data_IF_760268297418
#
_entry.id   IF_760268297418
#
_cell.length_a   1.000
_cell.length_b   1.000
_cell.length_c   1.000
_cell.angle_alpha   90.00
_cell.angle_beta   90.00
_cell.angle_gamma   90.00
#
_symmetry.space_group_name_H-M   'P 1'
#
loop_
_entity.id
_entity.type
_entity.pdbx_description
1 polymer ?
#
# COMPACT_ATOMS: atom_id res chain seq x y z
N UNK A 1 19.74 -18.84 2.81
CA UNK A 1 21.01 -19.11 3.04
C UNK A 1 20.93 -18.35 4.91
N UNK A 2 22.32 -18.51 5.08
CA UNK A 2 22.58 -18.47 6.71
C UNK A 2 22.45 -16.68 6.90
N UNK A 3 22.32 -15.99 6.15
CA UNK A 3 22.08 -14.48 6.52
C UNK A 3 20.44 -14.33 6.94
N UNK A 4 19.81 -15.09 5.89
CA UNK A 4 18.20 -15.01 6.68
C UNK A 4 17.81 -15.88 8.19
N UNK A 5 18.61 -16.78 7.97
CA UNK A 5 18.29 -17.82 9.34
C UNK A 5 18.80 -16.77 10.61
N UNK A 6 19.90 -15.81 10.59
CA UNK A 6 20.57 -15.18 11.65
C UNK A 6 19.55 -14.57 11.47
N UNK A 7 19.28 -13.56 10.76
CA UNK A 7 18.15 -12.23 10.66
C UNK A 7 16.99 -12.61 11.38
N UNK A 8 16.46 -13.61 10.94
CA UNK A 8 15.59 -14.61 12.25
C UNK A 8 15.84 -15.18 13.59
N UNK A 9 16.84 -15.54 13.62
CA UNK A 9 17.33 -16.13 14.93
C UNK A 9 17.55 -14.66 16.04
N UNK A 10 18.01 -13.53 15.65
CA UNK A 10 18.86 -12.54 16.24
C UNK A 10 17.59 -11.02 15.90
N UNK A 11 17.11 -10.84 14.90
CA UNK A 11 16.42 -9.69 14.41
C UNK A 11 15.68 -9.59 15.32
N UNK A 12 15.03 -8.44 15.23
CA UNK A 12 13.99 -7.54 15.43
C UNK A 12 12.84 -7.41 14.48
N UNK A 13 11.17 -7.54 14.61
CA UNK A 13 10.56 -7.09 13.65
C UNK A 13 10.75 -5.55 13.62
N UNK A 14 10.83 -4.74 12.16
CA UNK A 14 10.68 -3.35 12.10
C UNK A 14 9.54 -2.94 12.01
N UNK A 15 9.08 -2.24 13.50
CA UNK A 15 7.74 -1.17 13.69
C UNK A 15 8.18 0.10 13.31
N UNK A 16 6.87 0.42 13.00
CA UNK A 16 6.91 2.08 12.78
C UNK A 16 6.92 2.56 14.20
N UNK A 17 7.55 3.88 14.14
CA UNK A 17 7.67 4.70 15.09
C UNK A 17 6.80 4.59 16.29
N UNK A 18 5.42 4.60 15.68
CA UNK A 18 4.09 4.65 17.03
C UNK A 18 3.89 3.57 17.26
N UNK A 19 4.26 2.00 16.97
CA UNK A 19 4.02 1.14 17.58
C UNK A 19 5.30 0.79 18.90
N UNK A 20 4.94 1.58 19.97
CA UNK A 20 6.11 1.23 21.33
C UNK A 20 5.80 -0.05 21.90
N UNK A 21 4.69 -0.95 21.59
CA UNK A 21 4.82 -1.86 22.54
C UNK A 21 5.25 -3.48 21.42
N UNK A 22 6.55 -4.17 22.73
CA UNK A 22 6.45 -5.10 22.01
C UNK A 22 5.34 -5.79 21.78
N UNK A 23 5.48 -6.48 20.48
CA UNK A 23 4.33 -7.68 19.47
C UNK A 23 4.63 -9.07 20.04
N UNK A 24 3.86 -9.70 21.03
CA UNK A 24 3.63 -11.08 21.32
C UNK A 24 4.11 -11.65 20.23
N UNK A 25 3.33 -12.09 19.12
CA UNK A 25 3.06 -12.30 17.89
C UNK A 25 3.79 -11.85 16.83
N UNK A 26 5.20 -12.17 16.30
CA UNK A 26 5.52 -11.40 15.14
C UNK A 26 4.82 -10.93 13.95
N UNK A 27 3.93 -12.33 13.90
CA UNK A 27 3.08 -12.60 12.62
C UNK A 27 1.56 -11.58 12.00
N UNK A 28 1.43 -10.93 13.52
CA UNK A 28 0.22 -10.19 13.66
C UNK A 28 0.88 -8.86 12.98
N UNK A 29 1.77 -8.37 12.83
CA UNK A 29 2.38 -7.15 11.89
C UNK A 29 2.41 -8.01 9.90
N UNK A 30 2.30 -9.07 9.75
CA UNK A 30 1.96 -9.43 8.71
C UNK A 30 0.68 -9.31 7.80
N UNK A 31 0.78 -9.68 6.44
CA UNK A 31 -0.10 -9.71 5.87
C UNK A 31 -0.43 -11.49 5.49
N UNK A 32 -1.56 -11.97 5.75
CA UNK A 32 -2.49 -13.75 5.32
C UNK A 32 -1.43 -14.58 4.16
N UNK A 33 -1.08 -13.52 3.71
CA UNK A 33 -0.79 -13.51 2.11
C UNK A 33 0.57 -13.38 1.36
N UNK A 34 1.60 -12.93 2.54
CA UNK A 34 3.01 -12.60 2.65
C UNK A 34 3.45 -13.51 1.89
N UNK A 35 4.30 -13.64 0.54
CA UNK A 35 5.39 -14.76 0.27
C UNK A 35 6.42 -14.73 0.16
N UNK A 36 6.67 -13.52 -0.41
CA UNK A 36 8.19 -12.54 -0.89
C UNK A 36 9.15 -12.37 0.03
N UNK A 37 9.81 -12.79 1.11
CA UNK A 37 10.90 -11.72 2.26
C UNK A 37 11.79 -11.10 1.09
N UNK A 38 12.15 -9.96 2.03
CA UNK A 38 13.04 -8.53 1.13
C UNK A 38 12.11 -7.39 1.54
N UNK A 39 11.61 -7.30 2.30
CA UNK A 39 10.38 -5.84 2.83
C UNK A 39 10.76 -5.60 4.12
N UNK A 40 11.31 -4.29 4.66
CA UNK A 40 11.40 -3.86 5.70
C UNK A 40 9.80 -3.56 6.11
N UNK A 41 9.18 -2.93 5.68
CA UNK A 41 7.75 -2.97 6.15
C UNK A 41 6.42 -3.85 5.44
N UNK A 42 5.64 -4.20 6.25
CA UNK A 42 4.47 -5.06 6.00
C UNK A 42 3.52 -3.67 5.00
N UNK A 43 2.37 -3.98 3.89
CA UNK A 43 1.25 -3.33 3.45
C UNK A 43 0.11 -3.62 4.32
N UNK A 44 0.28 -2.73 5.42
CA UNK A 44 -0.56 -2.83 6.99
C UNK A 44 -1.95 -2.50 6.24
N UNK A 45 -1.95 -1.74 5.24
CA UNK A 45 -3.94 -1.97 5.04
C UNK A 45 -4.38 -3.43 4.74
N UNK A 46 -3.58 -4.46 4.09
CA UNK A 46 -3.71 -5.63 4.09
C UNK A 46 -3.87 -6.72 5.65
N UNK A 47 -4.23 -5.99 6.75
CA UNK A 47 -4.46 -6.48 7.58
C UNK A 47 -5.68 -6.37 8.01
N UNK A 48 -6.12 -5.94 7.29
CA UNK A 48 -7.72 -5.89 7.38
C UNK A 48 -8.32 -7.17 7.07
N UNK A 49 -7.74 -7.80 6.10
CA UNK A 49 -7.74 -8.95 5.66
C UNK A 49 -7.23 -10.30 6.17
N UNK A 50 -8.34 -11.35 6.12
CA UNK A 50 -8.52 -12.23 7.08
C UNK A 50 -7.95 -13.58 5.60
N UNK A 51 -7.96 -14.76 5.97
CA UNK A 51 -8.08 -15.90 4.54
C UNK A 51 -9.83 -15.86 4.35
N UNK A 52 -10.44 -16.37 5.67
CA UNK A 52 -11.87 -16.20 5.61
C UNK A 52 -12.34 -14.74 4.83
N UNK A 53 -12.31 -13.83 5.17
CA UNK A 53 -12.93 -12.59 4.86
C UNK A 53 -12.20 -12.69 3.22
N UNK A 54 -11.10 -12.91 3.00
CA UNK A 54 -10.58 -13.08 1.60
C UNK A 54 -11.23 -14.05 0.75
N UNK A 55 -12.28 -14.94 1.23
CA UNK A 55 -12.90 -16.39 0.31
C UNK A 55 -13.95 -15.28 0.31
N UNK A 56 -14.95 -15.08 1.02
CA UNK A 56 -16.03 -14.67 1.34
C UNK A 56 -16.17 -13.20 -0.38
N UNK A 57 -14.81 -12.54 -0.03
CA UNK A 57 -14.97 -11.53 -1.59
C UNK A 57 -14.86 -12.64 -2.64
N UNK A 58 -14.09 -13.09 -2.61
CA UNK A 58 -14.17 -14.68 -3.75
C UNK A 58 -15.52 -14.82 -4.04
N UNK A 59 -16.08 -15.20 -3.10
CA UNK A 59 -17.54 -15.76 -3.34
C UNK A 59 -18.58 -14.61 -4.08
N UNK A 60 -18.07 -13.74 -3.65
CA UNK A 60 -19.07 -12.37 -4.33
C UNK A 60 -18.75 -12.30 -5.72
N UNK A 61 -18.16 -13.17 -6.16
CA UNK A 61 -17.37 -12.88 -7.43
C UNK A 61 -16.17 -11.57 -8.10
N UNK A 62 -15.72 -11.24 -6.73
CA UNK A 62 -14.57 -10.59 -6.77
C UNK A 62 -13.19 -11.36 -7.57
N UNK A 63 -12.26 -11.03 -8.14
CA UNK A 63 -11.41 -11.42 -8.64
C UNK A 63 -10.26 -10.76 -7.66
N UNK A 64 -9.72 -11.51 -6.65
CA UNK A 64 -8.05 -10.85 -5.78
C UNK A 64 -6.94 -11.76 -6.13
N UNK A 65 -6.19 -10.06 -6.66
CA UNK A 65 -4.73 -10.39 -7.22
C UNK A 65 -3.36 -10.06 -5.91
N UNK A 66 -2.45 -10.21 -6.18
CA UNK A 66 -1.06 -9.86 -5.54
C UNK A 66 0.03 -8.97 -6.71
N UNK A 67 0.76 -8.00 -5.97
CA UNK A 67 1.90 -7.64 -6.39
C UNK A 67 2.58 -7.43 -5.54
N UNK A 68 3.88 -7.43 -5.80
CA UNK A 68 4.92 -7.28 -4.92
C UNK A 68 5.96 -5.91 -4.97
N UNK A 69 6.11 -5.54 -3.71
CA UNK A 69 7.25 -4.64 -3.31
C UNK A 69 8.03 -4.76 -2.56
N UNK A 70 8.88 -4.10 -2.76
CA UNK A 70 9.92 -4.07 -1.23
C UNK A 70 10.28 -3.22 -0.98
N UNK A 71 9.40 -2.41 0.33
CA UNK A 71 9.12 -1.73 0.60
C UNK A 71 10.84 -1.49 1.90
N UNK A 72 11.33 -0.11 1.56
CA UNK A 72 13.20 0.00 2.19
C UNK A 72 12.76 0.48 3.47
N UNK A 73 13.58 0.66 4.33
CA UNK A 73 13.48 1.03 5.56
C UNK A 73 13.44 2.90 5.61
N UNK A 74 13.31 3.60 4.72
CA UNK A 74 13.16 4.84 4.20
C UNK A 74 11.37 4.57 4.17
N UNK A 75 11.00 4.36 4.00
CA UNK A 75 9.43 4.58 3.76
C UNK A 75 8.88 5.02 5.55
N UNK A 76 9.57 4.89 6.62
CA UNK A 76 9.04 5.33 7.92
C UNK A 76 9.94 6.46 8.10
N UNK A 77 10.25 7.19 7.01
CA UNK A 77 10.83 8.56 7.52
C UNK A 77 10.16 10.07 7.02
N UNK A 78 10.23 11.02 7.55
CA UNK A 78 9.06 11.93 7.42
C UNK A 78 9.39 12.56 6.40
N UNK A 79 8.61 12.89 5.51
CA UNK A 79 9.14 14.63 4.67
C UNK A 79 9.53 15.39 5.33
N UNK A 80 10.82 16.49 5.27
CA UNK A 80 11.68 17.20 5.81
C UNK A 80 11.73 18.49 5.07
N UNK A 81 11.32 18.18 3.62
CA UNK A 81 11.28 19.39 2.55
C UNK A 81 9.94 20.06 2.67
N UNK A 82 10.28 21.66 2.40
CA UNK A 82 8.75 22.77 2.52
C UNK A 82 8.60 22.39 0.74
N UNK A 83 8.59 22.40 0.02
CA UNK A 83 8.58 21.57 -1.77
C UNK A 83 8.26 20.46 -1.48
N UNK A 84 7.18 19.88 -1.96
CA UNK A 84 7.04 18.82 -1.85
C UNK A 84 7.90 18.12 -3.14
N UNK A 85 7.92 19.12 -4.20
CA UNK A 85 8.13 19.20 -5.27
C UNK A 85 9.60 18.40 -5.52
N UNK A 86 10.46 18.78 -4.70
CA UNK A 86 12.08 18.30 -4.42
C UNK A 86 12.41 16.89 -3.32
N UNK A 87 10.91 16.51 -3.11
CA UNK A 87 11.45 15.26 -2.20
C UNK A 87 11.99 13.82 -2.72
N UNK A 88 12.99 13.42 -2.58
CA UNK A 88 13.76 12.15 -3.12
C UNK A 88 12.84 11.11 -2.27
N UNK A 89 12.01 10.41 -3.37
CA UNK A 89 11.34 9.26 -3.10
C UNK A 89 12.36 7.93 -2.91
N UNK A 90 12.20 7.08 -2.13
CA UNK A 90 13.78 5.89 -1.82
C UNK A 90 12.79 5.09 -3.35
N UNK A 91 14.10 4.35 -3.87
CA UNK A 91 13.71 3.36 -4.65
C UNK A 91 13.44 2.03 -3.98
N UNK A 92 12.25 1.54 -4.65
CA UNK A 92 11.52 0.19 -4.03
C UNK A 92 11.59 -0.98 -5.39
N UNK A 93 12.17 -2.01 -5.11
CA UNK A 93 11.68 -3.39 -6.04
C UNK A 93 10.21 -3.47 -6.46
N UNK A 94 9.75 -3.65 -6.96
CA UNK A 94 8.36 -4.09 -7.69
C UNK A 94 8.56 -5.61 -8.76
N UNK A 95 7.30 -6.45 -8.31
CA UNK A 95 7.20 -7.23 -9.35
C UNK A 95 5.51 -7.20 -10.00
N UNK A 96 5.51 -7.41 -11.04
CA UNK A 96 3.68 -7.63 -11.36
C UNK A 96 3.93 -8.72 -12.78
N UNK A 97 3.64 -10.05 -11.85
CA UNK A 97 2.98 -11.28 -13.23
C UNK A 97 2.60 -10.76 -14.12
N UNK A 98 2.81 -11.83 -15.16
CA UNK A 98 1.92 -11.96 -16.51
C UNK A 98 0.30 -11.96 -16.30
N UNK A 99 0.21 -13.17 -15.24
CA UNK A 99 -1.25 -13.55 -14.90
C UNK A 99 -2.02 -12.34 -13.96
N UNK A 100 -1.58 -11.40 -13.02
CA UNK A 100 -1.89 -10.42 -12.87
C UNK A 100 -2.04 -9.22 -13.16
N UNK A 101 -1.39 -9.29 -14.93
CA UNK A 101 -0.94 -8.12 -15.52
C UNK A 101 -2.47 -8.29 -16.97
N UNK A 102 -2.65 -9.66 -16.67
CA UNK A 102 -3.60 -10.22 -18.10
C UNK A 102 -5.15 -10.01 -17.31
N UNK A 103 -5.25 -10.47 -15.65
CA UNK A 103 -6.15 -10.16 -15.17
C UNK A 103 -6.91 -8.75 -15.41
N UNK A 104 -5.89 -7.59 -14.77
CA UNK A 104 -6.22 -6.39 -14.64
C UNK A 104 -6.45 -5.79 -16.06
N UNK A 105 -6.69 -6.24 -17.02
CA UNK A 105 -6.27 -5.89 -18.73
C UNK A 105 -8.04 -6.27 -18.75
N UNK A 106 -8.52 -7.69 -18.47
CA UNK A 106 -9.14 -8.33 -18.68
C UNK A 106 -10.20 -7.59 -18.04
N UNK A 107 -10.34 -6.90 -16.59
CA UNK A 107 -11.10 -5.87 -15.66
C UNK A 107 -11.23 -4.90 -16.04
N UNK A 108 -10.40 -4.10 -16.35
CA UNK A 108 -10.68 -2.71 -17.10
C UNK A 108 -11.14 -2.70 -18.57
N UNK A 109 -11.17 -3.78 -19.47
CA UNK A 109 -11.73 -3.75 -20.69
C UNK A 109 -13.14 -4.03 -20.75
N UNK A 110 -13.27 -4.67 -19.59
CA UNK A 110 -14.87 -5.18 -19.29
C UNK A 110 -15.47 -3.74 -18.51
N UNK A 111 -14.63 -3.03 -18.33
CA UNK A 111 -15.48 -1.69 -17.71
C UNK A 111 -15.42 -1.78 -16.28
N UNK A 112 -14.92 -2.64 -15.12
CA UNK A 112 -14.80 -2.76 -13.96
C UNK A 112 -13.50 -2.12 -13.46
N UNK A 113 -13.94 -1.83 -12.08
CA UNK A 113 -12.96 -1.20 -10.99
C UNK A 113 -11.92 -2.57 -10.47
N UNK A 114 -10.86 -1.37 -10.84
CA UNK A 114 -9.28 -1.67 -9.70
C UNK A 114 -9.78 -1.50 -8.75
N UNK A 115 -9.70 -1.75 -7.39
CA UNK A 115 -9.35 -1.66 -6.48
C UNK A 115 -8.50 -1.95 -5.56
N UNK A 116 -7.19 -0.95 -5.22
CA UNK A 116 -6.19 -0.99 -4.57
C UNK A 116 -6.21 -1.27 -3.18
N UNK A 117 -5.60 -2.15 -2.28
CA UNK A 117 -5.58 -2.21 -1.46
C UNK A 117 -4.39 -2.11 -0.69
N UNK A 118 -3.90 -0.95 0.12
CA UNK A 118 -3.06 -0.39 0.37
C UNK A 118 -2.41 0.89 -0.56
N UNK A 119 -1.38 1.66 0.23
CA UNK A 119 -0.88 2.72 -0.63
C UNK A 119 0.42 2.25 -1.50
N UNK A 120 0.95 0.92 -1.53
CA UNK A 120 2.29 0.08 -1.46
C UNK A 120 0.92 -0.69 -2.89
N UNK A 121 0.39 -1.09 -3.09
CA UNK A 121 -0.43 -1.64 -4.21
C UNK A 121 -0.83 -0.84 -5.29
N UNK A 122 -0.90 0.40 -4.75
CA UNK A 122 -1.41 1.57 -5.41
C UNK A 122 0.02 2.04 -6.38
N UNK A 123 0.94 2.43 -5.38
CA UNK A 123 2.10 2.85 -5.96
C UNK A 123 3.04 1.53 -7.40
N UNK A 124 3.12 0.15 -6.91
CA UNK A 124 3.10 -0.90 -7.61
C UNK A 124 2.12 -0.49 -9.51
N UNK A 125 0.88 -0.26 -9.04
CA UNK A 125 0.28 -0.57 -10.47
C UNK A 125 0.44 0.79 -11.30
N UNK A 126 0.25 1.76 -10.59
CA UNK A 126 0.36 3.37 -11.10
C UNK A 126 1.86 3.35 -11.98
N UNK A 127 2.84 3.16 -11.31
CA UNK A 127 4.35 2.65 -11.72
C UNK A 127 4.10 1.82 -12.75
N UNK A 128 3.24 0.98 -13.42
CA UNK A 128 3.08 -0.24 -13.95
C UNK A 128 2.39 -0.06 -15.14
N UNK A 129 1.28 0.70 -15.56
CA UNK A 129 0.51 1.05 -15.73
C UNK A 129 0.52 2.07 -17.09
N UNK A 130 0.66 1.62 -18.73
CA UNK A 130 0.55 2.72 -19.32
C UNK A 130 -0.24 4.28 -19.70
N UNK A 131 -0.32 4.68 -20.68
CA UNK A 131 -1.31 6.17 -20.98
C UNK A 131 -2.57 5.74 -21.02
N UNK A 132 -3.22 4.49 -21.24
CA UNK A 132 -4.02 3.82 -21.39
C UNK A 132 -5.16 3.19 -20.17
N UNK A 133 -4.07 3.20 -19.00
CA UNK A 133 -4.32 2.18 -17.94
C UNK A 133 -4.06 0.70 -18.25
N UNK A 134 -3.79 -0.11 -19.38
CA UNK A 134 -3.37 -1.19 -19.58
C UNK A 134 -1.84 -1.58 -18.99
N UNK A 135 -1.49 -2.67 -18.89
CA UNK A 135 -0.35 -3.34 -17.99
C UNK A 135 0.42 -4.43 -18.69
N UNK A 136 1.74 -4.73 -18.25
CA UNK A 136 2.16 -5.77 -18.49
C UNK A 136 3.32 -6.27 -17.15
N UNK A 137 3.29 -7.50 -17.98
CA UNK A 137 4.56 -8.47 -16.86
C UNK A 137 5.72 -7.24 -17.43
N UNK A 138 6.30 -6.93 -15.72
CA UNK A 138 7.65 -6.40 -15.26
C UNK A 138 8.32 -6.78 -14.07
N UNK A 139 9.13 -6.42 -13.91
CA UNK A 139 10.13 -6.60 -12.61
C UNK A 139 11.08 -5.09 -12.50
N UNK A 140 10.79 -3.91 -11.35
CA UNK A 140 11.90 -2.79 -11.42
C UNK A 140 11.83 -2.30 -10.41
N UNK A 141 12.47 -1.00 -10.43
CA UNK A 141 12.62 -0.38 -9.52
C UNK A 141 11.19 0.67 -9.63
N UNK A 142 10.85 1.39 -8.33
CA UNK A 142 9.91 2.55 -8.40
C UNK A 142 10.28 3.56 -7.42
N UNK A 143 10.54 5.01 -7.96
CA UNK A 143 10.16 6.10 -7.22
C UNK A 143 9.45 6.88 -6.99
N UNK A 144 7.90 6.33 -7.32
CA UNK A 144 6.75 7.41 -7.45
C UNK A 144 6.54 7.51 -6.46
N UNK A 145 6.03 9.08 -6.68
CA UNK A 145 5.93 10.09 -5.59
C UNK A 145 4.42 10.57 -6.33
N UNK A 146 3.56 10.51 -5.37
CA UNK A 146 2.12 10.45 -5.92
C UNK A 146 1.67 11.83 -4.71
N UNK A 147 1.06 13.10 -5.59
CA UNK A 147 0.73 14.19 -4.63
C UNK A 147 -0.76 14.81 -5.50
N UNK A 148 -1.24 15.59 -4.76
CA UNK A 148 -2.20 16.32 -5.29
C UNK A 148 -1.94 16.98 -6.56
N UNK A 149 -2.55 17.01 -7.75
CA UNK A 149 -2.17 16.94 -9.29
C UNK A 149 -1.52 15.79 -9.86
N UNK A 150 -1.88 14.75 -9.47
CA UNK A 150 -1.50 13.32 -10.29
C UNK A 150 -2.85 12.85 -10.79
N UNK A 151 -2.57 12.44 -11.80
CA UNK A 151 -3.99 11.81 -12.48
C UNK A 151 -3.24 10.15 -12.52
N UNK A 152 -4.44 9.59 -11.54
CA UNK A 152 -4.30 7.89 -11.75
C UNK A 152 -4.78 7.88 -13.03
N UNK A 153 -3.92 6.31 -13.20
CA UNK A 153 -4.69 5.68 -14.76
C UNK A 153 -4.40 4.37 -14.15
N UNK A 154 -4.21 4.04 -13.06
CA UNK A 154 -4.78 2.16 -13.13
C UNK A 154 -5.39 1.79 -11.79
N UNK A 155 -6.03 2.46 -10.64
CA UNK A 155 -7.02 2.23 -10.04
C UNK A 155 -8.29 2.95 -9.86
N UNK A 156 -9.17 2.14 -9.41
CA UNK A 156 -10.27 3.40 -9.63
C UNK A 156 -10.89 3.46 -8.10
N UNK A 157 -10.50 2.65 -7.20
CA UNK A 157 -10.83 2.70 -5.55
C UNK A 157 -9.22 2.21 -5.15
N UNK A 158 -9.48 2.79 -3.45
CA UNK A 158 -8.64 3.07 -2.94
C UNK A 158 -8.76 2.26 -1.05
N UNK A 159 -8.70 1.24 -0.63
CA UNK A 159 -8.68 0.98 0.74
C UNK A 159 -7.14 1.24 1.02
N UNK A 160 -7.60 2.01 2.32
CA UNK A 160 -6.37 2.50 2.98
C UNK A 160 -6.41 2.53 4.57
N UNK A 161 -5.56 2.62 5.03
CA UNK A 161 -5.56 3.09 7.03
C UNK A 161 -5.36 4.45 6.97
N UNK A 162 -6.06 5.33 7.81
CA UNK A 162 -5.73 6.42 8.31
C UNK A 162 -3.74 6.54 8.99
N UNK A 163 -3.52 8.00 7.87
CA UNK A 163 -2.10 8.00 7.51
C UNK A 163 -1.66 9.38 8.80
N UNK A 164 -0.47 9.38 9.20
CA UNK A 164 0.40 10.27 9.96
C UNK A 164 0.11 11.73 9.24
N UNK A 165 -0.12 12.98 9.88
CA UNK A 165 0.09 14.05 8.98
C UNK A 165 1.01 13.88 8.11
N UNK A 166 1.58 15.17 7.51
CA UNK A 166 2.51 15.31 6.95
C UNK A 166 3.40 14.53 6.20
N UNK A 167 2.54 13.20 6.10
CA UNK A 167 3.24 12.51 5.48
C UNK A 167 2.78 12.01 3.77
N UNK A 168 4.19 11.82 3.14
CA UNK A 168 3.86 11.32 1.63
C UNK A 168 2.59 10.57 1.85
N UNK A 169 1.87 9.49 2.44
CA UNK A 169 0.40 8.70 1.84
C UNK A 169 -0.76 9.90 2.49
N UNK A 170 -0.70 10.85 3.39
CA UNK A 170 -1.73 11.66 3.25
C UNK A 170 -1.70 12.73 1.49
N UNK A 171 -0.86 12.66 1.20
CA UNK A 171 -0.45 13.27 -0.06
C UNK A 171 -1.06 12.59 -1.60
N UNK A 172 -0.94 11.33 -1.00
CA UNK A 172 -1.14 10.47 -2.03
C UNK A 172 -3.18 10.08 -2.38
N UNK A 173 -3.57 9.85 -1.04
CA UNK A 173 -5.23 9.76 -0.70
C UNK A 173 -5.60 11.11 -1.15
N UNK A 174 -5.09 12.35 -1.02
CA UNK A 174 -5.55 13.78 -1.64
C UNK A 174 -4.95 13.70 -2.69
N UNK A 175 -4.29 13.36 -3.32
CA UNK A 175 -4.38 13.28 -4.87
C UNK A 175 -5.20 12.21 -5.56
N UNK A 176 -5.85 11.39 -4.96
CA UNK A 176 -7.04 10.29 -5.31
C UNK A 176 -8.65 11.23 -4.88
N UNK A 177 -8.47 11.43 -3.98
CA UNK A 177 -10.18 12.02 -3.12
C UNK A 177 -10.54 13.07 -3.88
N UNK A 178 -9.17 14.06 -3.54
CA UNK A 178 -9.38 15.61 -3.16
C UNK A 178 -8.91 16.25 -1.71
N UNK A 179 -7.53 16.99 -1.44
CA UNK A 179 -7.22 17.23 -0.53
C UNK A 179 -8.86 17.64 0.80
N UNK A 180 -9.58 18.33 0.44
CA UNK A 180 -10.50 18.75 0.97
C UNK A 180 -11.48 17.56 1.89
N UNK A 181 -11.98 16.82 0.86
CA UNK A 181 -12.47 15.65 1.20
C UNK A 181 -11.61 14.66 1.83
N UNK A 182 -10.90 14.75 2.31
CA UNK A 182 -9.82 13.64 2.64
C UNK A 182 -9.63 14.94 4.43
N UNK A 183 -9.27 15.82 4.00
CA UNK A 183 -9.18 16.25 5.81
C UNK A 183 -10.55 17.02 6.29
N UNK A 184 -11.60 16.41 5.62
CA UNK A 184 -13.34 16.66 6.09
C UNK A 184 -13.40 15.09 6.81
N UNK A 185 -13.06 14.07 6.00
CA UNK A 185 -12.75 12.99 6.47
C UNK A 185 -12.42 12.22 7.76
N UNK A 186 -10.76 12.88 7.80
CA UNK A 186 -9.84 12.99 8.82
C UNK A 186 -10.35 13.60 10.18
N UNK A 187 -10.83 14.80 9.84
CA UNK A 187 -12.01 15.20 11.15
C UNK A 187 -13.34 15.05 11.48
N UNK A 188 -13.67 14.03 11.20
CA UNK A 188 -14.91 13.49 10.95
C UNK A 188 -14.46 12.34 12.03
N UNK A 189 -12.98 11.34 11.23
CA UNK A 189 -12.69 9.98 12.23
C UNK A 189 -12.24 10.90 13.87
N UNK A 190 -11.42 11.81 13.54
CA UNK A 190 -11.05 12.25 15.41
C UNK A 190 -12.00 12.65 16.45
N UNK A 191 -13.41 13.15 15.58
CA UNK A 191 -14.50 13.45 16.43
C UNK A 191 -15.18 12.05 16.52
N UNK A 192 -15.37 11.10 15.89
CA UNK A 192 -15.75 9.72 16.33
C UNK A 192 -14.86 9.00 16.93
N UNK A 193 -13.59 9.09 17.05
CA UNK A 193 -12.55 8.54 17.79
C UNK A 193 -12.37 7.30 16.99
N UNK A 194 -12.41 6.97 15.82
CA UNK A 194 -11.38 6.13 15.09
C UNK A 194 -10.39 5.75 15.64
N UNK A 195 -9.84 4.95 15.37
CA UNK A 195 -8.31 4.43 15.63
C UNK A 195 -7.59 4.71 14.24
N UNK A 196 -6.21 4.71 14.61
CA UNK A 196 -5.27 5.20 13.37
C UNK A 196 -4.51 4.28 13.30
N UNK A 197 -3.93 4.14 11.77
CA UNK A 197 -2.34 3.72 11.64
C UNK A 197 -2.22 2.06 11.12
N UNK A 198 -1.57 1.86 11.48
CA UNK A 198 -1.44 0.05 10.94
C UNK A 198 -2.49 -0.85 11.85
N UNK A 199 -2.90 -0.71 12.91
CA UNK A 199 -3.80 -1.61 13.46
C UNK A 199 -5.19 -1.12 13.79
N UNK A 200 -5.53 0.26 13.07
CA UNK A 200 -6.74 1.28 13.36
C UNK A 200 -7.50 0.89 12.22
N UNK A 201 -8.59 1.47 11.84
CA UNK A 201 -9.46 1.80 11.24
C UNK A 201 -9.30 1.63 10.01
N UNK A 202 -9.75 1.63 8.65
CA UNK A 202 -9.41 1.71 7.43
C UNK A 202 -10.34 2.76 6.88
N UNK A 203 -10.20 3.18 5.75
CA UNK A 203 -11.25 4.27 4.50
C UNK A 203 -10.93 3.82 3.35
N UNK A 204 -12.37 4.04 2.56
CA UNK A 204 -12.75 3.51 1.25
C UNK A 204 -12.75 4.39 0.28
#
# INVERSE_FOLDING_TARGET
GIFLEILDRLGEMPLPPYITEKLDDKNRYQTVYAKNPGSAAAPTAGLHFTNEYLEKVKEKGVNVAYVTLHVGLGTFRPVVVEDVTKHDMHSEYYILSSEVADLLNKTRDAGKRIVAVGTTSTRVLETVADNKGHFKMQSGNTKIFIYPGYKFKAIDCLLTNFHLPKSTLIMLISALAGKDNVLRAYKHAVEEKYRFFSFGDCMF
#
